data_IF_185464835270
#
_entry.id   IF_185464835270
#
_cell.length_a   1.000
_cell.length_b   1.000
_cell.length_c   1.000
_cell.angle_alpha   90.00
_cell.angle_beta   90.00
_cell.angle_gamma   90.00
#
_symmetry.space_group_name_H-M   'P 1'
#
loop_
_entity.id
_entity.type
_entity.pdbx_description
1 polymer ?
#
# COMPACT_ATOMS: atom_id res chain seq x y z
N UNK A 1 -17.08 -17.60 15.69
CA UNK A 1 -17.62 -17.03 17.28
C UNK A 1 -15.35 -17.22 17.90
N UNK A 2 -14.87 -18.23 17.63
CA UNK A 2 -13.62 -18.55 18.28
C UNK A 2 -12.54 -17.02 17.79
N UNK A 3 -12.76 -17.08 16.69
CA UNK A 3 -12.48 -15.31 16.11
C UNK A 3 -12.41 -14.44 16.50
N UNK A 4 -14.18 -13.86 16.95
CA UNK A 4 -14.46 -12.97 17.60
C UNK A 4 -14.06 -12.81 18.88
N UNK A 5 -13.56 -13.65 19.28
CA UNK A 5 -13.26 -13.54 20.71
C UNK A 5 -11.83 -13.18 21.42
N UNK A 6 -11.14 -14.24 20.32
CA UNK A 6 -9.69 -13.58 20.23
C UNK A 6 -9.28 -11.92 19.34
N UNK A 7 -9.94 -11.56 18.21
CA UNK A 7 -9.51 -10.64 17.61
C UNK A 7 -10.17 -9.29 18.67
N UNK A 8 -11.54 -9.52 19.85
CA UNK A 8 -12.13 -8.55 20.48
C UNK A 8 -10.82 -8.24 21.95
N UNK A 9 -10.16 -9.42 22.48
CA UNK A 9 -9.10 -9.64 23.10
C UNK A 9 -7.78 -8.24 22.77
N UNK A 10 -7.36 -9.11 21.63
CA UNK A 10 -6.14 -8.49 20.66
C UNK A 10 -6.56 -7.23 21.15
N UNK A 11 -7.56 -6.76 20.57
CA UNK A 11 -7.73 -4.79 19.92
C UNK A 11 -7.85 -4.27 21.56
N UNK A 12 -8.86 -5.26 22.42
CA UNK A 12 -9.02 -4.32 23.54
C UNK A 12 -8.00 -4.24 24.98
N UNK A 13 -7.66 -5.31 25.08
CA UNK A 13 -6.31 -5.49 26.13
C UNK A 13 -5.15 -5.37 25.62
N UNK A 14 -4.60 -5.45 24.14
CA UNK A 14 -3.38 -5.24 23.63
C UNK A 14 -3.39 -3.56 23.37
N UNK A 15 -3.69 -2.99 23.93
CA UNK A 15 -3.59 -1.17 22.95
C UNK A 15 -2.03 -0.50 23.47
N UNK A 16 -1.03 -0.20 21.94
CA UNK A 16 -1.82 -0.40 20.84
C UNK A 16 -1.67 -1.57 19.77
N UNK A 17 -0.92 -2.35 20.26
CA UNK A 17 -0.98 -3.84 19.55
C UNK A 17 -0.13 -4.72 20.42
N UNK A 18 -0.15 -6.00 20.23
CA UNK A 18 0.55 -6.94 21.00
C UNK A 18 2.02 -6.81 21.80
N UNK A 19 2.80 -5.81 21.04
CA UNK A 19 3.93 -5.82 21.22
C UNK A 19 4.64 -4.94 22.46
N UNK A 20 3.21 -4.37 23.03
CA UNK A 20 3.14 -3.23 24.43
C UNK A 20 4.35 -3.97 25.20
N UNK A 21 4.21 -5.21 25.54
CA UNK A 21 4.72 -5.89 26.74
C UNK A 21 6.85 -5.11 26.64
N UNK A 22 6.94 -4.87 25.06
CA UNK A 22 8.38 -4.63 24.65
C UNK A 22 8.84 -3.21 25.41
N UNK A 23 7.81 -2.39 25.79
CA UNK A 23 7.62 -0.92 25.86
C UNK A 23 9.08 -0.89 26.93
N UNK A 24 8.61 -1.12 28.42
CA UNK A 24 9.46 -0.70 29.07
C UNK A 24 10.83 -0.93 29.49
N UNK A 25 10.58 -2.71 28.79
CA UNK A 25 12.10 -3.39 28.65
C UNK A 25 12.74 -2.51 27.42
N UNK A 26 12.46 -2.29 26.38
CA UNK A 26 13.25 -1.28 25.26
C UNK A 26 13.84 -0.21 26.05
N UNK A 27 12.88 0.66 26.42
CA UNK A 27 13.34 1.78 26.85
C UNK A 27 14.19 1.72 27.87
N UNK A 28 14.72 0.92 28.88
CA UNK A 28 15.34 0.79 30.08
C UNK A 28 17.08 0.35 29.05
N UNK A 29 17.40 -0.21 28.40
CA UNK A 29 17.58 -1.20 27.20
C UNK A 29 18.41 0.08 26.68
N UNK A 30 17.29 0.81 25.29
CA UNK A 30 17.89 1.72 24.69
C UNK A 30 18.10 3.02 25.21
N UNK A 31 17.75 3.37 26.36
CA UNK A 31 18.67 4.53 26.96
C UNK A 31 20.05 4.52 27.58
N UNK A 32 20.19 3.25 28.02
CA UNK A 32 22.10 2.83 28.31
C UNK A 32 22.40 2.55 27.39
N UNK A 33 21.95 2.23 25.88
CA UNK A 33 22.72 2.08 24.84
C UNK A 33 23.12 3.60 23.80
N UNK A 34 22.42 4.08 23.78
CA UNK A 34 22.27 5.45 23.60
C UNK A 34 22.93 6.83 24.52
N UNK A 35 23.14 6.36 25.69
CA UNK A 35 24.19 7.13 26.36
C UNK A 35 25.29 6.40 26.41
N UNK A 36 25.54 5.46 26.26
CA UNK A 36 26.92 5.09 25.67
C UNK A 36 27.20 5.01 24.31
N UNK A 37 26.69 5.35 23.46
CA UNK A 37 27.15 5.33 21.82
C UNK A 37 26.78 6.83 21.56
N UNK A 38 26.66 7.40 22.15
CA UNK A 38 26.20 9.23 22.25
C UNK A 38 25.68 9.63 21.02
N UNK A 39 23.84 8.50 20.76
CA UNK A 39 23.55 8.67 19.79
C UNK A 39 22.42 10.14 19.77
N UNK A 40 22.39 10.90 19.05
CA UNK A 40 21.18 12.06 19.04
C UNK A 40 19.81 11.74 18.93
N UNK A 41 19.89 10.77 17.40
CA UNK A 41 18.88 10.79 16.62
C UNK A 41 18.26 9.50 16.92
N UNK A 42 17.27 9.04 17.01
CA UNK A 42 16.18 8.05 16.93
C UNK A 42 15.05 8.04 15.92
N UNK A 43 14.98 7.14 15.16
CA UNK A 43 13.94 6.40 14.68
C UNK A 43 12.86 5.65 14.81
N UNK A 44 11.70 5.77 15.11
CA UNK A 44 10.84 4.87 15.29
C UNK A 44 10.20 4.69 14.22
N UNK A 45 9.39 3.38 13.58
CA UNK A 45 9.00 3.18 12.23
C UNK A 45 7.45 2.41 12.71
N UNK A 46 6.44 2.34 12.21
CA UNK A 46 4.88 2.33 12.67
C UNK A 46 4.15 1.42 11.20
N UNK A 47 3.29 0.50 11.67
CA UNK A 47 3.37 -0.64 12.43
C UNK A 47 4.22 -1.46 12.80
N UNK A 48 4.37 -1.84 14.30
CA UNK A 48 3.44 -1.71 15.13
C UNK A 48 3.46 -0.63 15.47
N UNK A 49 2.63 0.14 16.34
CA UNK A 49 2.91 0.86 17.06
C UNK A 49 3.16 1.42 18.40
N UNK A 50 3.68 0.06 19.08
CA UNK A 50 4.00 0.07 20.01
C UNK A 50 5.93 0.73 20.22
N UNK A 51 6.39 0.83 18.93
CA UNK A 51 7.57 1.23 18.63
C UNK A 51 7.64 3.08 19.00
N UNK A 52 6.72 3.32 18.54
CA UNK A 52 6.54 4.78 18.92
C UNK A 52 6.34 4.81 20.21
N UNK A 53 5.98 4.19 20.78
CA UNK A 53 5.57 4.48 22.52
C UNK A 53 6.96 4.29 22.96
N UNK A 54 8.16 3.38 22.56
CA UNK A 54 8.79 2.96 23.35
C UNK A 54 10.25 4.46 22.89
N UNK A 55 9.91 5.06 21.61
CA UNK A 55 10.53 5.85 20.89
C UNK A 55 9.93 7.68 21.91
N UNK A 56 8.67 7.67 22.66
CA UNK A 56 7.82 8.75 23.55
C UNK A 56 8.53 8.51 24.52
N UNK A 57 8.88 7.24 25.40
CA UNK A 57 9.14 7.36 26.81
C UNK A 57 10.58 7.25 26.61
N UNK A 58 11.65 7.22 25.49
CA UNK A 58 12.78 7.52 25.38
C UNK A 58 13.15 8.78 25.29
N UNK A 59 12.50 9.82 24.35
CA UNK A 59 12.08 11.27 24.28
C UNK A 59 11.86 11.88 25.50
N UNK A 60 10.99 11.03 26.62
CA UNK A 60 10.40 12.13 28.18
C UNK A 60 11.90 11.56 29.09
N UNK A 61 12.57 10.82 28.87
CA UNK A 61 13.91 10.95 29.61
C UNK A 61 14.81 10.92 29.03
N UNK A 62 14.93 11.32 27.71
CA UNK A 62 16.41 12.38 27.11
C UNK A 62 15.67 13.20 26.38
N UNK A 63 15.25 14.60 26.94
CA UNK A 63 14.92 15.95 25.73
C UNK A 63 15.37 16.41 24.83
N UNK A 64 16.82 16.31 25.00
CA UNK A 64 17.81 16.19 24.22
C UNK A 64 17.49 15.58 22.75
N UNK A 65 17.23 14.07 22.76
CA UNK A 65 17.31 13.37 21.75
C UNK A 65 16.13 13.76 20.81
N UNK A 66 16.76 13.79 19.35
CA UNK A 66 15.86 13.91 18.56
C UNK A 66 15.15 13.01 17.83
N UNK A 67 13.89 12.91 17.88
CA UNK A 67 12.79 11.77 17.32
C UNK A 67 12.01 11.88 15.87
N UNK A 68 12.27 11.08 15.28
CA UNK A 68 11.49 11.05 13.81
C UNK A 68 10.51 9.90 14.13
N UNK A 69 9.02 10.12 13.89
CA UNK A 69 8.33 9.25 13.79
C UNK A 69 7.57 8.91 12.68
N UNK A 70 8.32 7.44 12.05
CA UNK A 70 7.64 7.60 10.62
C UNK A 70 6.64 6.81 10.58
N UNK A 71 5.48 7.30 10.30
CA UNK A 71 4.43 6.36 9.88
C UNK A 71 4.12 6.05 8.55
N UNK A 72 4.23 4.59 8.13
CA UNK A 72 3.77 4.15 7.47
C UNK A 72 2.68 3.96 6.93
N UNK A 73 1.52 3.56 7.65
CA UNK A 73 0.48 3.47 8.12
C UNK A 73 -0.60 4.61 9.20
N UNK A 74 -1.46 5.11 9.13
CA UNK A 74 -2.31 5.66 9.90
C UNK A 74 -2.53 4.78 11.15
N UNK A 75 -2.80 5.75 12.56
CA UNK A 75 -2.14 4.81 13.78
C UNK A 75 -3.95 4.61 13.39
N UNK A 76 -4.90 5.69 14.34
CA UNK A 76 -6.30 5.11 14.69
C UNK A 76 -7.57 5.22 13.72
N UNK A 77 -6.55 5.24 12.43
CA UNK A 77 -7.60 5.52 11.34
C UNK A 77 -7.20 4.19 10.25
N UNK A 78 -6.75 3.10 10.91
CA UNK A 78 -6.78 1.54 10.16
C UNK A 78 -7.82 1.40 9.66
N UNK A 79 -8.44 0.85 9.11
CA UNK A 79 -9.35 -0.42 8.49
C UNK A 79 -9.35 -1.46 9.27
N UNK A 80 -7.74 -1.77 9.34
CA UNK A 80 -7.97 -3.14 9.99
C UNK A 80 -8.23 -2.91 11.67
N UNK A 81 -8.40 -2.28 11.81
CA UNK A 81 -8.73 -2.10 13.44
C UNK A 81 -10.30 -1.93 13.49
N UNK A 82 -11.24 -2.14 12.75
CA UNK A 82 -12.72 -2.66 12.66
C UNK A 82 -12.56 -3.85 12.73
N UNK A 83 -11.67 -4.82 12.31
CA UNK A 83 -11.70 -6.51 12.62
C UNK A 83 -11.63 -6.52 14.02
N UNK A 84 -10.72 -6.26 14.83
CA UNK A 84 -11.00 -5.73 16.50
C UNK A 84 -12.14 -5.70 17.24
N UNK A 85 -13.12 -5.14 16.65
CA UNK A 85 -14.30 -4.78 17.50
C UNK A 85 -13.96 -3.73 18.85
N UNK A 86 -13.21 -2.60 18.67
CA UNK A 86 -12.44 -2.10 19.50
C UNK A 86 -13.59 -1.26 20.09
N UNK A 87 -13.70 -1.43 22.02
CA UNK A 87 -14.50 -0.79 22.35
C UNK A 87 -14.69 1.09 22.79
N UNK A 88 -15.31 1.89 23.10
CA UNK A 88 -14.64 3.15 23.39
C UNK A 88 -13.71 3.35 23.80
N UNK A 89 -13.78 2.71 25.01
CA UNK A 89 -11.97 2.88 25.74
C UNK A 89 -10.76 2.86 24.77
N UNK A 90 -10.83 1.51 24.06
CA UNK A 90 -9.78 1.60 22.91
C UNK A 90 -9.42 2.13 22.38
N UNK A 91 -10.82 2.89 21.77
CA UNK A 91 -10.88 3.38 20.64
C UNK A 91 -9.86 4.91 20.85
N UNK A 92 -10.53 5.57 22.19
CA UNK A 92 -9.93 6.69 22.93
C UNK A 92 -8.80 6.70 23.19
N UNK A 93 -8.28 5.52 23.83
CA UNK A 93 -6.61 5.16 24.17
C UNK A 93 -5.78 4.89 23.06
N UNK A 94 -6.23 4.63 21.53
CA UNK A 94 -5.63 4.57 20.78
C UNK A 94 -5.29 6.08 20.45
N UNK A 95 -6.94 6.59 20.05
CA UNK A 95 -6.48 8.12 19.55
C UNK A 95 -5.43 8.89 20.76
N UNK A 96 -5.30 8.93 21.89
CA UNK A 96 -4.84 9.73 22.67
C UNK A 96 -3.36 9.44 22.61
N UNK A 97 -2.86 7.62 22.17
CA UNK A 97 -1.42 7.54 22.50
C UNK A 97 -0.92 8.20 21.20
N UNK A 98 -1.89 7.69 19.96
CA UNK A 98 -1.44 8.57 18.48
C UNK A 98 -1.30 10.31 18.83
N UNK A 99 -1.86 11.35 19.28
CA UNK A 99 -2.29 12.40 19.50
C UNK A 99 -0.67 12.43 20.34
N UNK A 100 -0.19 12.34 21.58
CA UNK A 100 0.80 11.95 21.94
C UNK A 100 2.20 12.14 21.40
N UNK A 101 2.13 10.91 20.21
CA UNK A 101 3.07 10.99 19.53
C UNK A 101 3.62 11.68 18.84
N UNK A 102 2.69 12.34 18.45
CA UNK A 102 2.42 13.26 16.77
C UNK A 102 2.76 14.07 17.42
N UNK A 103 2.36 15.03 18.50
CA UNK A 103 2.87 16.09 19.12
C UNK A 103 4.09 15.99 20.03
N UNK A 104 4.88 15.34 20.16
CA UNK A 104 6.28 15.29 20.67
C UNK A 104 7.44 14.52 20.41
N UNK A 105 7.22 14.08 18.64
CA UNK A 105 8.24 13.68 17.55
C UNK A 105 8.59 15.02 16.99
N UNK A 106 10.01 15.27 17.10
CA UNK A 106 10.60 16.74 16.39
C UNK A 106 10.51 16.61 14.94
N UNK A 107 9.87 15.54 13.98
CA UNK A 107 9.85 15.47 12.78
C UNK A 107 8.48 13.89 12.89
N UNK A 108 7.53 14.09 11.97
CA UNK A 108 6.92 13.05 11.29
C UNK A 108 7.20 12.86 9.91
N UNK A 109 6.83 11.36 9.56
CA UNK A 109 7.07 11.00 8.23
C UNK A 109 6.30 10.36 7.80
N UNK A 110 5.55 10.33 6.99
CA UNK A 110 4.61 9.83 6.22
C UNK A 110 4.58 9.85 5.00
N UNK A 111 3.28 8.80 4.20
CA UNK A 111 3.47 7.68 2.79
C UNK A 111 3.09 9.34 1.62
N UNK A 112 2.11 10.40 2.56
CA UNK A 112 0.73 10.54 1.08
C UNK A 112 0.86 12.31 2.11
N UNK A 113 0.18 12.88 1.07
CA UNK A 113 -0.24 14.24 1.59
C UNK A 113 -1.66 14.25 2.19
N UNK A 114 -2.14 13.20 2.50
CA UNK A 114 -3.74 13.29 2.76
C UNK A 114 -3.36 12.81 4.56
N UNK A 115 -2.56 11.81 4.65
CA UNK A 115 -2.23 11.32 5.92
C UNK A 115 -1.33 12.64 6.85
N UNK A 116 -0.59 13.47 6.53
CA UNK A 116 0.23 14.89 6.55
C UNK A 116 -0.42 16.01 7.01
N UNK A 117 -1.91 15.80 6.26
CA UNK A 117 -2.85 16.95 6.68
C UNK A 117 -3.77 16.44 7.62
N UNK A 118 -3.93 15.47 7.62
CA UNK A 118 -4.38 14.61 8.85
C UNK A 118 -3.60 14.12 10.13
N UNK A 119 -2.75 14.45 9.93
CA UNK A 119 -1.68 14.40 11.81
C UNK A 119 -1.70 16.25 11.90
N UNK A 120 -1.52 16.74 10.78
CA UNK A 120 -1.11 18.29 11.22
C UNK A 120 -2.74 18.38 12.22
N UNK A 121 -4.05 18.05 11.51
CA UNK A 121 -5.31 18.05 12.26
C UNK A 121 -5.03 17.73 13.56
N UNK A 122 -3.94 16.52 13.65
CA UNK A 122 -4.15 16.17 15.39
C UNK A 122 -3.26 16.49 15.96
N UNK A 123 -2.62 17.50 15.43
CA UNK A 123 -1.20 18.67 16.46
C UNK A 123 -0.24 18.37 16.28
N UNK A 124 0.24 17.33 14.82
CA UNK A 124 2.07 16.93 14.79
C UNK A 124 2.39 18.83 13.74
N UNK A 125 3.09 18.95 14.53
CA UNK A 125 3.89 20.06 13.80
C UNK A 125 4.57 20.26 13.01
N UNK A 126 5.30 19.18 12.84
CA UNK A 126 6.32 19.20 11.48
C UNK A 126 6.09 18.03 11.17
N UNK A 127 5.30 17.80 9.90
CA UNK A 127 5.13 16.33 9.34
C UNK A 127 5.76 16.55 7.44
N UNK A 128 6.29 15.42 7.27
CA UNK A 128 7.35 15.76 5.80
C UNK A 128 6.46 14.27 4.78
N UNK A 129 5.91 14.54 3.75
CA UNK A 129 6.20 13.12 3.14
C UNK A 129 7.17 12.61 2.53
N UNK A 130 7.76 11.27 2.40
CA UNK A 130 8.34 10.58 1.86
C UNK A 130 7.53 9.43 1.22
N UNK A 131 7.13 9.67 0.34
CA UNK A 131 6.09 8.12 -0.30
C UNK A 131 6.80 6.68 -0.37
N UNK A 132 6.24 5.50 -0.53
CA UNK A 132 6.67 4.77 -0.74
C UNK A 132 7.69 4.57 -1.88
N UNK A 133 8.73 3.67 -2.35
CA UNK A 133 9.18 3.48 -3.93
C UNK A 133 9.66 2.37 -4.11
N UNK A 134 10.53 2.26 -4.87
CA UNK A 134 11.31 0.98 -5.57
C UNK A 134 12.55 1.08 -5.21
N UNK A 135 12.90 -0.46 -5.12
CA UNK A 135 14.59 -0.39 -5.57
C UNK A 135 15.18 -0.58 -6.87
N UNK A 136 15.88 -0.30 -7.28
CA UNK A 136 16.65 -0.18 -8.62
C UNK A 136 17.23 -1.40 -8.74
N UNK A 137 17.66 -1.83 -7.95
CA UNK A 137 18.04 -3.12 -7.79
C UNK A 137 17.37 -4.69 -8.33
N UNK A 138 16.50 -4.13 -7.58
CA UNK A 138 15.01 -5.61 -8.04
C UNK A 138 14.95 -5.50 -9.52
N UNK A 139 15.21 -4.17 -10.21
CA UNK A 139 15.31 -4.06 -11.78
C UNK A 139 15.99 -4.29 -13.18
N UNK A 140 17.30 -4.23 -12.57
CA UNK A 140 18.74 -4.31 -13.29
C UNK A 140 18.80 -4.92 -14.10
N UNK A 141 17.90 -6.41 -13.88
CA UNK A 141 17.92 -7.40 -15.02
C UNK A 141 16.40 -7.66 -15.50
N UNK A 142 15.53 -6.77 -15.52
CA UNK A 142 14.21 -6.81 -15.79
C UNK A 142 14.42 -6.28 -17.19
N UNK A 143 13.74 -7.42 -17.86
CA UNK A 143 13.25 -7.05 -19.04
C UNK A 143 11.78 -7.19 -19.51
N UNK A 144 11.28 -6.03 -20.05
CA UNK A 144 9.95 -6.20 -20.14
C UNK A 144 9.64 -6.84 -21.61
N UNK A 145 9.03 -7.94 -21.68
CA UNK A 145 8.44 -8.90 -22.66
C UNK A 145 7.63 -8.66 -22.96
N UNK A 146 7.29 -8.50 -24.48
CA UNK A 146 6.07 -8.19 -24.85
C UNK A 146 5.58 -9.49 -26.15
N UNK A 147 4.50 -9.87 -25.12
CA UNK A 147 3.77 -10.98 -26.59
C UNK A 147 2.83 -10.47 -27.23
N UNK A 148 3.34 -10.78 -28.54
CA UNK A 148 2.03 -10.63 -29.77
C UNK A 148 1.04 -11.68 -29.45
N UNK A 149 0.86 -12.90 -29.09
CA UNK A 149 0.07 -14.31 -28.56
C UNK A 149 -0.70 -13.79 -27.61
N UNK A 150 -0.42 -13.31 -26.55
CA UNK A 150 -1.36 -13.09 -25.36
C UNK A 150 -1.13 -11.77 -24.90
N UNK A 151 -2.43 -11.66 -24.38
CA UNK A 151 -2.91 -10.62 -23.76
C UNK A 151 -2.76 -10.64 -22.07
N UNK A 152 -2.02 -10.69 -21.36
CA UNK A 152 -1.50 -11.05 -19.53
C UNK A 152 -2.19 -9.87 -19.15
N UNK A 153 -3.01 -10.09 -18.52
CA UNK A 153 -3.73 -8.96 -17.13
C UNK A 153 -3.21 -9.93 -15.89
N UNK A 154 -2.48 -9.02 -14.90
CA UNK A 154 -1.87 -9.37 -13.74
C UNK A 154 -1.94 -9.20 -12.77
N UNK A 155 -2.29 -9.26 -11.42
CA UNK A 155 -2.64 -9.49 -9.98
C UNK A 155 -2.13 -9.86 -9.26
N UNK A 156 -0.84 -9.39 -8.23
CA UNK A 156 0.54 -10.06 -7.42
C UNK A 156 -0.23 -9.61 -6.10
N UNK A 157 -0.99 -10.10 -5.27
CA UNK A 157 -1.19 -9.62 -4.24
C UNK A 157 -2.54 -10.31 -3.40
N UNK A 158 -3.09 -9.57 -2.46
CA UNK A 158 -4.28 -9.32 -1.60
C UNK A 158 -5.63 -9.15 -2.50
N UNK A 159 -6.66 -9.78 -2.65
CA UNK A 159 -8.11 -9.31 -3.15
C UNK A 159 -8.66 -10.05 -2.09
N UNK A 160 -9.17 -8.79 -1.18
CA UNK A 160 -10.60 -9.30 -0.43
C UNK A 160 -11.71 -8.29 -1.24
N UNK A 161 -12.70 -8.34 -0.23
CA UNK A 161 -13.93 -7.79 -0.20
C UNK A 161 -13.72 -6.19 -0.62
N UNK A 162 -12.72 -5.34 0.31
CA UNK A 162 -12.47 -4.31 0.16
C UNK A 162 -11.83 -3.73 -0.98
N UNK A 163 -11.03 -5.01 -1.84
CA UNK A 163 -10.16 -4.75 -3.05
C UNK A 163 -10.31 -5.53 -4.31
N UNK A 164 -12.01 -6.03 -4.29
CA UNK A 164 -12.70 -6.73 -5.64
C UNK A 164 -13.14 -5.46 -6.44
N UNK A 165 -12.84 -5.20 -7.56
CA UNK A 165 -13.17 -5.25 -8.89
C UNK A 165 -13.87 -5.60 -9.46
N UNK A 166 -15.31 -5.86 -9.33
CA UNK A 166 -16.54 -6.69 -9.61
C UNK A 166 -16.94 -6.38 -11.15
N UNK A 167 -16.81 -4.81 -11.13
CA UNK A 167 -17.31 -3.98 -12.63
C UNK A 167 -16.06 -4.33 -13.73
N UNK A 168 -14.83 -4.64 -13.41
CA UNK A 168 -13.65 -5.52 -13.92
C UNK A 168 -14.02 -6.69 -14.63
N UNK A 169 -14.16 -7.28 -13.81
CA UNK A 169 -14.64 -8.84 -13.73
C UNK A 169 -15.43 -9.08 -15.08
N UNK A 170 -16.40 -8.44 -15.12
CA UNK A 170 -18.23 -8.20 -15.96
C UNK A 170 -17.55 -7.62 -17.07
N UNK A 171 -16.43 -6.54 -17.12
CA UNK A 171 -16.18 -6.06 -18.50
C UNK A 171 -15.60 -7.13 -19.20
N UNK A 172 -14.20 -7.66 -18.49
CA UNK A 172 -13.17 -9.05 -19.17
C UNK A 172 -14.67 -10.11 -19.73
N UNK A 173 -15.27 -10.18 -19.15
CA UNK A 173 -16.07 -11.27 -19.62
C UNK A 173 -17.05 -11.12 -20.53
N UNK A 174 -17.98 -9.57 -20.94
CA UNK A 174 -18.38 -8.88 -22.17
C UNK A 174 -17.47 -8.74 -23.05
N UNK A 175 -16.37 -8.18 -23.06
CA UNK A 175 -15.53 -8.42 -24.11
C UNK A 175 -14.64 -9.43 -24.89
N UNK A 176 -14.78 -10.91 -23.61
CA UNK A 176 -14.34 -12.54 -24.11
C UNK A 176 -15.38 -12.40 -25.23
N UNK A 177 -16.77 -12.72 -25.01
CA UNK A 177 -17.82 -13.18 -25.47
C UNK A 177 -18.07 -11.83 -26.89
N UNK A 178 -17.53 -10.76 -26.77
CA UNK A 178 -18.02 -10.03 -27.94
C UNK A 178 -16.86 -9.95 -29.20
N UNK A 179 -15.47 -10.47 -28.30
CA UNK A 179 -14.63 -10.11 -29.38
C UNK A 179 -13.55 -11.64 -29.30
N UNK A 180 -14.20 -12.50 -29.97
CA UNK A 180 -13.43 -13.62 -30.28
C UNK A 180 -11.88 -13.52 -29.93
N UNK A 181 -10.83 -12.80 -31.01
CA UNK A 181 -9.40 -12.35 -30.69
C UNK A 181 -9.11 -12.31 -29.46
N UNK A 182 -9.51 -11.12 -28.90
CA UNK A 182 -9.37 -10.47 -27.53
C UNK A 182 -9.56 -12.15 -27.07
N UNK A 183 -10.88 -12.81 -26.98
CA UNK A 183 -11.13 -13.66 -25.81
C UNK A 183 -9.70 -14.48 -26.27
N UNK A 184 -9.10 -14.90 -27.29
CA UNK A 184 -8.11 -16.46 -27.42
C UNK A 184 -6.24 -15.97 -26.89
N UNK A 185 -6.73 -14.84 -27.11
CA UNK A 185 -5.23 -13.93 -26.18
C UNK A 185 -5.10 -13.74 -24.81
N UNK A 186 -6.38 -13.43 -24.24
CA UNK A 186 -6.72 -13.41 -22.53
C UNK A 186 -6.38 -13.97 -21.98
N UNK A 187 -5.49 -13.77 -20.68
CA UNK A 187 -4.95 -14.62 -19.60
C UNK A 187 -4.71 -14.03 -18.51
N UNK A 188 -5.66 -14.04 -17.19
CA UNK A 188 -5.33 -13.52 -16.26
C UNK A 188 -4.83 -14.36 -14.96
N UNK A 189 -3.65 -13.50 -14.31
CA UNK A 189 -2.83 -13.98 -13.85
C UNK A 189 -3.18 -13.73 -12.23
N UNK A 190 -3.27 -14.52 -11.03
CA UNK A 190 -3.70 -14.12 -9.90
C UNK A 190 -2.71 -14.82 -8.86
N UNK A 191 -1.92 -14.03 -8.26
CA UNK A 191 -0.98 -14.39 -7.17
C UNK A 191 -0.95 -13.73 -5.46
N UNK A 192 -1.23 -14.20 -5.04
CA UNK A 192 -1.27 -13.95 -3.60
C UNK A 192 -2.37 -15.14 -2.75
N UNK A 193 -2.59 -13.85 -1.39
CA UNK A 193 -3.88 -14.84 -0.76
C UNK A 193 -5.37 -13.35 -1.27
N UNK A 194 -6.02 -14.68 -2.25
CA UNK A 194 -7.48 -14.27 -2.33
C UNK A 194 -8.97 -14.82 -2.08
N UNK A 195 -9.67 -14.14 -1.79
CA UNK A 195 -10.45 -14.59 -0.70
C UNK A 195 -11.55 -15.60 -1.93
N UNK A 196 -11.73 -16.81 -1.31
CA UNK A 196 -12.35 -17.57 -1.63
C UNK A 196 -13.72 -17.53 -2.51
N UNK A 197 -14.41 -16.51 -1.63
CA UNK A 197 -15.69 -15.74 -2.13
C UNK A 197 -15.70 -15.26 -3.77
N UNK A 198 -14.60 -14.38 -3.80
CA UNK A 198 -14.11 -13.72 -5.01
C UNK A 198 -13.40 -15.00 -6.44
N UNK A 199 -12.92 -15.77 -5.77
CA UNK A 199 -12.61 -16.79 -6.93
C UNK A 199 -13.53 -17.23 -6.93
N UNK A 200 -15.02 -18.17 -6.65
CA UNK A 200 -15.78 -18.15 -6.81
C UNK A 200 -17.01 -16.99 -7.83
N UNK A 201 -16.89 -16.15 -7.33
CA UNK A 201 -17.75 -15.50 -8.11
C UNK A 201 -16.88 -14.86 -9.72
N UNK A 202 -15.68 -14.83 -9.48
CA UNK A 202 -15.41 -14.90 -11.09
C UNK A 202 -14.80 -16.18 -11.44
N UNK A 203 -15.28 -17.32 -10.92
CA UNK A 203 -15.59 -18.76 -11.59
C UNK A 203 -16.91 -18.68 -12.52
N UNK A 204 -18.08 -18.13 -11.90
CA UNK A 204 -19.50 -17.57 -12.67
C UNK A 204 -19.25 -16.79 -13.75
N UNK A 205 -18.30 -16.15 -14.20
CA UNK A 205 -18.11 -15.81 -15.70
C UNK A 205 -17.57 -16.90 -16.69
N UNK A 206 -18.73 -16.99 -17.41
CA UNK A 206 -18.58 -18.07 -18.71
C UNK A 206 -17.56 -18.17 -19.80
N UNK A 207 -17.07 -16.64 -20.03
CA UNK A 207 -15.89 -16.71 -20.87
C UNK A 207 -14.32 -16.49 -20.85
N UNK A 208 -14.82 -15.74 -18.95
CA UNK A 208 -13.26 -15.33 -18.36
C UNK A 208 -12.84 -16.74 -17.07
N UNK A 209 -13.87 -17.71 -16.97
CA UNK A 209 -13.10 -18.51 -15.99
C UNK A 209 -12.30 -19.19 -16.55
N UNK A 210 -12.26 -20.22 -17.64
CA UNK A 210 -10.84 -20.70 -18.23
C UNK A 210 -9.24 -19.92 -18.42
N UNK A 211 -9.73 -18.68 -18.36
CA UNK A 211 -8.40 -17.95 -18.54
C UNK A 211 -7.99 -17.52 -17.59
N UNK A 212 -8.21 -17.99 -15.90
CA UNK A 212 -7.72 -17.55 -14.77
C UNK A 212 -6.90 -18.40 -14.45
N UNK A 213 -5.62 -17.97 -14.22
CA UNK A 213 -4.32 -18.81 -13.46
C UNK A 213 -3.98 -18.14 -12.12
N UNK A 214 -4.22 -18.89 -11.34
CA UNK A 214 -3.83 -19.50 -9.92
C UNK A 214 -2.85 -19.30 -9.68
N UNK A 215 -1.45 -18.37 -9.50
CA UNK A 215 -0.45 -18.83 -9.33
C UNK A 215 0.35 -19.43 -8.15
N UNK A 216 -0.49 -18.78 -6.57
CA UNK A 216 -0.14 -19.41 -5.73
C UNK A 216 0.30 -18.41 -5.04
N UNK A 217 1.62 -18.37 -3.86
CA UNK A 217 2.10 -17.46 -3.17
C UNK A 217 3.18 -17.28 -3.94
N UNK A 218 3.61 -16.14 -4.34
CA UNK A 218 5.35 -15.98 -5.15
C UNK A 218 6.53 -15.28 -4.20
N UNK A 219 7.43 -15.89 -4.38
CA UNK A 219 8.65 -14.36 -3.98
C UNK A 219 8.58 -13.39 -4.39
N UNK A 220 9.18 -12.11 -4.02
CA UNK A 220 9.25 -11.15 -4.42
C UNK A 220 9.72 -10.97 -5.66
N UNK A 221 11.46 -11.58 -5.84
CA UNK A 221 11.78 -12.11 -7.36
C UNK A 221 11.20 -12.81 -8.35
N UNK A 222 9.99 -13.57 -7.78
CA UNK A 222 9.67 -14.53 -8.59
C UNK A 222 8.21 -13.02 -9.43
N UNK A 223 7.60 -12.76 -8.07
CA UNK A 223 6.75 -11.20 -8.71
C UNK A 223 7.33 -10.45 -9.73
N UNK A 224 8.82 -10.12 -9.48
CA UNK A 224 9.20 -8.95 -10.28
C UNK A 224 9.37 -9.64 -12.12
N UNK A 225 9.51 -11.03 -12.09
CA UNK A 225 9.92 -11.99 -12.90
C UNK A 225 8.54 -11.95 -14.07
N UNK A 226 7.19 -11.94 -13.33
CA UNK A 226 5.99 -12.15 -13.48
C UNK A 226 5.45 -11.13 -14.31
N UNK A 227 5.83 -9.87 -13.61
CA UNK A 227 5.77 -8.55 -14.33
C UNK A 227 6.59 -8.07 -15.85
N UNK A 228 7.29 -9.39 -16.22
CA UNK A 228 7.88 -8.87 -17.66
C UNK A 228 7.37 -10.08 -18.56
N UNK A 229 6.64 -10.87 -18.26
CA UNK A 229 5.23 -11.31 -18.65
C UNK A 229 4.17 -10.84 -18.77
N UNK A 230 4.19 -9.79 -17.85
CA UNK A 230 2.46 -9.14 -17.94
C UNK A 230 2.04 -8.07 -19.08
N UNK A 231 1.26 -7.96 -19.54
CA UNK A 231 0.80 -7.15 -20.44
C UNK A 231 -0.08 -5.84 -19.95
N UNK A 232 -0.65 -6.18 -18.49
CA UNK A 232 -1.54 -4.80 -18.01
C UNK A 232 -0.92 -5.38 -16.67
N UNK A 233 -0.67 -4.29 -15.60
CA UNK A 233 -0.87 -4.92 -14.50
C UNK A 233 -1.95 -3.84 -13.41
N UNK A 234 -2.27 -4.91 -12.62
CA UNK A 234 -3.21 -3.90 -11.41
C UNK A 234 -2.79 -4.08 -10.38
N UNK A 235 -3.63 -2.70 -9.51
CA UNK A 235 -3.31 -2.50 -8.21
C UNK A 235 -4.31 -2.23 -7.88
N UNK A 236 -4.59 -2.98 -6.55
CA UNK A 236 -6.52 -2.79 -6.25
C UNK A 236 -5.84 -1.91 -5.00
N UNK A 237 -6.46 -0.42 -4.48
CA UNK A 237 -6.60 0.09 -3.02
C UNK A 237 -7.46 -0.45 -2.73
N UNK A 238 -7.58 -0.29 -1.12
CA UNK A 238 -9.29 -0.22 -0.32
C UNK A 238 -9.65 0.48 -0.76
N UNK A 239 -10.97 -0.12 -1.21
CA UNK A 239 -12.43 0.67 -1.33
C UNK A 239 -13.05 1.06 0.05
N UNK A 240 -12.25 1.94 0.76
CA UNK A 240 -12.44 2.61 2.08
C UNK A 240 -11.90 4.02 2.72
N UNK A 241 -11.80 4.35 3.79
CA UNK A 241 -11.65 5.47 4.10
C UNK A 241 -9.78 5.52 4.31
N UNK A 242 -9.22 4.72 4.37
CA UNK A 242 -7.96 4.55 4.80
C UNK A 242 -7.15 4.39 3.18
N UNK A 243 -8.27 3.59 1.98
CA UNK A 243 -8.05 3.49 0.64
C UNK A 243 -7.30 5.42 0.13
N UNK A 244 -7.99 5.82 0.72
CA UNK A 244 -7.83 7.35 0.27
C UNK A 244 -6.35 7.79 -0.18
N UNK A 245 -5.62 7.75 1.31
CA UNK A 245 -4.06 7.98 1.75
C UNK A 245 -3.26 7.11 1.10
N UNK A 246 -3.65 5.62 0.49
CA UNK A 246 -2.95 4.63 0.81
C UNK A 246 -2.04 4.88 -1.14
N UNK A 247 -0.80 4.96 -0.77
CA UNK A 247 0.36 4.64 -1.57
C UNK A 247 0.84 3.28 -1.76
N UNK A 248 0.22 2.15 -1.80
CA UNK A 248 1.37 0.55 -2.16
C UNK A 248 2.39 0.76 -3.13
N UNK A 249 3.20 0.06 -2.32
CA UNK A 249 4.69 0.03 -2.53
C UNK A 249 4.35 -0.68 -4.13
N UNK A 250 3.78 -1.59 -4.33
CA UNK A 250 3.56 -2.25 -5.38
C UNK A 250 3.07 -1.28 -6.80
N UNK A 251 2.33 0.11 -6.36
CA UNK A 251 2.09 1.23 -7.28
C UNK A 251 3.95 1.36 -8.03
N UNK A 252 4.45 1.71 -7.26
CA UNK A 252 5.80 1.93 -7.69
C UNK A 252 6.89 0.85 -8.19
N UNK A 253 6.51 -0.17 -8.10
CA UNK A 253 7.32 -1.71 -9.10
C UNK A 253 6.56 -0.94 -10.12
N UNK A 254 5.21 -1.04 -10.60
CA UNK A 254 4.77 -1.11 -11.79
C UNK A 254 5.00 0.43 -12.55
N UNK A 255 5.60 1.23 -11.70
CA UNK A 255 6.04 2.88 -12.31
C UNK A 255 7.28 2.21 -12.83
N UNK A 256 7.75 1.55 -11.95
CA UNK A 256 9.32 1.21 -12.45
C UNK A 256 9.31 -0.22 -13.53
N UNK A 257 8.31 -0.41 -14.00
CA UNK A 257 8.58 -1.70 -14.63
C UNK A 257 8.02 -1.36 -16.03
N UNK A 258 8.03 -0.09 -16.21
CA UNK A 258 7.77 0.93 -17.55
C UNK A 258 6.23 0.05 -17.99
N UNK A 259 5.17 -0.32 -17.45
CA UNK A 259 4.43 -1.07 -18.48
C UNK A 259 2.49 -0.56 -18.15
N UNK A 260 1.82 -0.48 -18.85
CA UNK A 260 0.51 -0.28 -18.44
C UNK A 260 -0.05 -1.02 -17.43
N UNK A 261 -0.35 0.01 -16.16
CA UNK A 261 -1.18 -0.72 -15.34
C UNK A 261 -2.41 0.47 -14.76
N UNK A 262 -3.43 -0.31 -14.18
CA UNK A 262 -4.77 0.32 -13.63
C UNK A 262 -5.18 0.14 -12.04
N UNK A 263 -5.32 1.14 -11.68
CA UNK A 263 -5.57 1.20 -10.03
C UNK A 263 -6.74 1.71 -10.17
N UNK A 264 -7.59 0.32 -8.97
CA UNK A 264 -8.95 0.82 -8.87
C UNK A 264 -8.64 1.27 -7.08
N UNK A 265 -9.51 2.45 -7.26
CA UNK A 265 -9.77 3.10 -5.58
C UNK A 265 -10.77 3.89 -5.62
N UNK A 266 -10.70 4.31 -4.34
CA UNK A 266 -12.14 5.20 -4.18
C UNK A 266 -11.80 6.34 -5.09
N UNK A 267 -12.55 7.40 -5.05
CA UNK A 267 -12.97 8.57 -5.58
C UNK A 267 -11.87 9.64 -4.77
N UNK A 268 -11.33 10.64 -5.06
CA UNK A 268 -9.93 11.65 -4.09
C UNK A 268 -9.01 11.36 -4.16
N UNK A 269 -8.64 9.59 -4.38
CA UNK A 269 -7.56 9.50 -3.38
C UNK A 269 -6.40 10.03 -4.00
N UNK A 270 -4.82 10.18 -2.75
CA UNK A 270 -3.43 10.68 -3.10
C UNK A 270 -3.06 9.76 -4.29
N UNK A 271 -3.49 8.88 -4.51
CA UNK A 271 -3.15 7.98 -5.55
C UNK A 271 -3.80 8.45 -6.88
N UNK A 272 -4.66 8.39 -6.41
CA UNK A 272 -5.65 9.04 -8.09
C UNK A 272 -5.32 10.33 -8.36
N UNK A 273 -4.71 11.54 -7.24
CA UNK A 273 -3.74 12.83 -7.63
C UNK A 273 -2.70 12.30 -8.24
N UNK A 274 -1.96 11.97 -7.81
CA UNK A 274 -0.49 11.13 -8.24
C UNK A 274 -0.54 11.15 -9.42
N UNK A 275 -1.26 9.95 -9.89
CA UNK A 275 -1.32 9.58 -11.37
C UNK A 275 -1.89 9.98 -12.50
N UNK A 276 -2.95 11.25 -12.41
CA UNK A 276 -3.57 12.58 -12.98
C UNK A 276 -2.33 13.66 -12.96
N UNK A 277 -1.60 13.63 -11.73
CA UNK A 277 -0.25 14.60 -12.27
C UNK A 277 0.92 14.28 -12.94
N UNK A 278 1.06 12.93 -12.97
CA UNK A 278 2.10 12.22 -13.84
C UNK A 278 1.74 11.50 -15.05
N UNK A 279 0.36 11.28 -15.12
CA UNK A 279 0.16 10.98 -16.40
C UNK A 279 0.52 9.52 -16.95
N UNK A 280 0.92 8.69 -15.62
CA UNK A 280 1.39 7.64 -15.77
C UNK A 280 0.62 6.88 -15.09
N UNK A 281 0.01 5.41 -16.16
CA UNK A 281 -1.01 4.22 -15.42
C UNK A 281 -2.21 5.23 -15.50
N UNK A 282 -3.60 4.35 -15.25
CA UNK A 282 -4.85 4.61 -15.61
C UNK A 282 -5.90 4.66 -14.14
N UNK A 283 -6.38 5.63 -13.40
CA UNK A 283 -6.78 4.85 -12.61
C UNK A 283 -8.35 5.03 -12.77
N UNK A 284 -8.90 3.74 -12.00
CA UNK A 284 -10.71 3.36 -12.63
C UNK A 284 -10.98 3.75 -11.11
N UNK A 285 -12.18 3.92 -10.40
CA UNK A 285 -13.08 4.05 -9.65
C UNK A 285 -14.00 2.40 -9.68
N UNK A 286 -13.80 1.89 -8.42
CA UNK A 286 -14.66 0.85 -8.33
C UNK A 286 -16.16 0.74 -8.23
N UNK A 287 -16.74 2.24 -8.63
CA UNK A 287 -18.22 2.51 -9.21
C UNK A 287 -18.33 2.88 -10.62
N UNK A 288 -16.98 2.80 -11.26
CA UNK A 288 -16.80 3.18 -12.96
C UNK A 288 -17.78 1.67 -13.42
N UNK A 289 -18.75 2.30 -14.38
CA UNK A 289 -20.03 1.55 -14.87
C UNK A 289 -18.57 0.63 -16.01
N UNK A 290 -19.52 -0.46 -16.45
CA UNK A 290 -18.90 -1.36 -17.39
C UNK A 290 -17.94 -1.01 -18.94
N UNK A 291 -19.00 -0.19 -18.83
CA UNK A 291 -18.57 0.14 -20.78
C UNK A 291 -17.05 1.21 -20.64
N UNK A 292 -17.43 1.95 -19.42
CA UNK A 292 -15.90 3.04 -19.12
C UNK A 292 -14.96 2.03 -19.12
N UNK A 293 -14.72 0.81 -18.30
CA UNK A 293 -14.04 -0.02 -17.98
C UNK A 293 -13.61 -0.67 -19.27
N UNK A 294 -14.87 -1.00 -19.71
CA UNK A 294 -14.32 -2.09 -21.48
C UNK A 294 -13.35 -1.19 -22.22
N UNK A 295 -13.78 0.05 -22.27
CA UNK A 295 -13.27 0.81 -23.45
C UNK A 295 -12.00 1.23 -23.29
N UNK A 296 -11.24 1.16 -21.84
CA UNK A 296 -10.30 1.22 -20.86
C UNK A 296 -8.86 -0.07 -21.67
N UNK A 297 -9.78 -1.43 -21.30
CA UNK A 297 -9.09 -2.23 -21.19
C UNK A 297 -8.87 -2.40 -23.08
N UNK A 298 -9.31 -2.32 -23.79
CA UNK A 298 -9.43 -2.41 -25.32
C UNK A 298 -8.95 -1.25 -25.84
N UNK A 299 -8.68 -0.04 -25.31
CA UNK A 299 -7.32 0.86 -25.54
C UNK A 299 -6.05 0.09 -25.22
N UNK A 300 -5.80 -0.48 -24.01
CA UNK A 300 -5.25 -1.17 -23.37
C UNK A 300 -4.12 -2.42 -23.98
N UNK A 301 -5.52 -2.99 -24.52
CA UNK A 301 -5.17 -4.19 -25.63
C UNK A 301 -4.77 -4.05 -27.04
N UNK A 302 -4.87 -2.69 -27.11
CA UNK A 302 -4.61 -2.21 -28.44
C UNK A 302 -3.52 -1.33 -28.43
N UNK A 303 -2.98 -0.54 -27.65
CA UNK A 303 -1.78 0.17 -27.42
C UNK A 303 -0.93 -0.91 -26.43
N UNK A 304 -0.35 -1.57 -27.32
CA UNK A 304 0.54 -2.29 -26.07
C UNK A 304 1.90 -1.79 -25.45
N UNK A 305 2.02 -0.18 -26.59
CA UNK A 305 3.18 0.24 -25.97
C UNK A 305 3.14 1.52 -25.79
N UNK A 306 3.06 2.18 -24.16
CA UNK A 306 2.70 2.98 -23.99
C UNK A 306 3.96 3.77 -23.23
N UNK A 307 4.36 5.25 -23.72
CA UNK A 307 5.40 5.77 -23.68
C UNK A 307 5.18 6.83 -22.44
N UNK A 308 5.24 6.34 -21.03
CA UNK A 308 4.99 6.68 -20.21
C UNK A 308 6.30 7.88 -20.13
N UNK A 309 6.62 9.01 -19.53
CA UNK A 309 7.78 9.85 -19.09
C UNK A 309 7.89 9.34 -17.57
N UNK A 310 8.44 8.76 -17.45
CA UNK A 310 8.91 7.57 -16.40
C UNK A 310 9.94 8.61 -15.64
N UNK A 311 9.94 9.22 -14.24
CA UNK A 311 10.54 9.91 -13.78
C UNK A 311 11.04 9.20 -12.33
N UNK A 312 12.74 8.92 -12.39
CA UNK A 312 13.11 8.22 -11.21
C UNK A 312 13.01 8.77 -9.96
N UNK A 313 11.55 10.07 -9.20
CA UNK A 313 11.80 10.67 -8.45
C UNK A 313 11.42 9.61 -7.32
N UNK A 314 10.70 8.24 -7.91
CA UNK A 314 10.36 7.51 -6.89
C UNK A 314 11.43 6.54 -6.13
N UNK A 315 12.64 6.37 -6.96
CA UNK A 315 13.56 5.16 -6.71
C UNK A 315 13.73 5.27 -5.04
N UNK A 316 14.44 4.10 -4.14
CA UNK A 316 14.49 4.47 -2.54
C UNK A 316 15.96 5.27 -2.74
N UNK A 317 16.69 4.88 -3.88
CA UNK A 317 17.67 5.87 -3.87
C UNK A 317 17.54 7.62 -3.65
N UNK A 318 17.00 8.24 -4.69
CA UNK A 318 15.98 9.69 -4.72
C UNK A 318 15.30 10.18 -3.28
N UNK A 319 14.57 9.04 -2.84
CA UNK A 319 13.83 9.27 -1.92
C UNK A 319 14.90 9.07 -0.42
N UNK A 320 15.60 8.30 -0.45
CA UNK A 320 16.52 8.51 0.49
C UNK A 320 17.69 9.97 0.63
N UNK A 321 17.99 10.42 -0.37
CA UNK A 321 18.40 11.99 -0.26
C UNK A 321 17.83 12.72 -0.10
N UNK A 322 16.47 12.83 -0.21
CA UNK A 322 15.31 13.46 0.33
C UNK A 322 15.33 13.83 0.91
N UNK A 323 15.55 12.40 2.25
CA UNK A 323 15.06 12.30 3.52
C UNK A 323 16.45 12.68 4.48
N UNK A 324 17.49 12.39 3.50
CA UNK A 324 19.14 12.94 4.50
C UNK A 324 19.04 15.01 4.41
N UNK A 325 17.95 15.16 3.06
CA UNK A 325 18.32 16.61 3.22
C UNK A 325 17.30 17.44 4.45
N UNK A 326 16.33 16.58 4.32
CA UNK A 326 15.34 16.75 5.49
C UNK A 326 15.65 16.97 6.94
N UNK A 327 16.59 15.74 7.29
CA UNK A 327 17.61 15.41 8.55
C UNK A 327 18.66 16.37 8.64
N UNK A 328 19.67 16.95 7.66
CA UNK A 328 20.19 17.86 7.83
C UNK A 328 19.79 19.18 7.88
N UNK A 329 18.72 19.49 7.85
CA UNK A 329 18.07 20.67 8.55
C UNK A 329 17.48 20.92 9.94
N UNK A 330 17.42 19.50 10.70
CA UNK A 330 16.71 19.58 11.79
C UNK A 330 17.56 19.99 13.34
#
# INVERSE_FOLDING_TARGET
>A
VKNYFFNWIRGNCFVPDPKIFWIKKSIKFLLKYINQNNIDYVISTGPPHSMHLIALGLKKKNKNLKWIADFRDPWSKLDLLDNFHLSYFAKNKNKLLEKKVLCKANLILTVSEMWRDDFKKLGANNVKVITNGYDDSDFTNYTSKKSKEKFVIGHYGLINHLRNPKNFWKALDKICLENKDFSKKLEIHLSGNIDKTIIKEISNYSAINSKVKMLGYLSHKEVINAYSNTSLLLVLLFNSKSGLGNHPAKLFECIACKKQFFVFGPENSDTQKLLNKTKIGEYLLYSDNIDKIKDKIIKAYNNQSVNYKFSNNFSREKLTLDLSEILNKM
#
